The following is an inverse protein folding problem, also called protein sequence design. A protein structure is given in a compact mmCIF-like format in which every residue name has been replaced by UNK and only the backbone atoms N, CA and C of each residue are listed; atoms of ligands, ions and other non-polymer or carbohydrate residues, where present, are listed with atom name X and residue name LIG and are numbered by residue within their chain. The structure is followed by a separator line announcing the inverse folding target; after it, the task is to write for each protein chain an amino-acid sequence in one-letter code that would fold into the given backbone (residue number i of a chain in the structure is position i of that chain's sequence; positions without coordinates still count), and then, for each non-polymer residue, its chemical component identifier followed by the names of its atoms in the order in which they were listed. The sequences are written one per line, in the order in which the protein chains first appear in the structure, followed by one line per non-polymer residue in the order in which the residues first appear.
data_IF_345719174259
#
_entry.id   IF_345719174259
#
_cell.length_a   1.000
_cell.length_b   1.000
_cell.length_c   1.000
_cell.angle_alpha   90.00
_cell.angle_beta   90.00
_cell.angle_gamma   90.00
#
_symmetry.space_group_name_H-M   'P 1'
#
loop_
_entity.id
_entity.type
_entity.pdbx_description
1 polymer ?
#
# COMPACT_ATOMS: atom_id res chain seq x y z
N UNK A 1 0.18 -6.70 -29.76
CA UNK A 1 -0.33 -6.02 -28.52
C UNK A 1 0.52 -5.56 -27.59
N UNK A 2 1.15 -4.09 -27.62
CA UNK A 2 1.91 -3.63 -26.94
C UNK A 2 2.08 -3.25 -26.14
N UNK A 3 2.59 -4.17 -25.29
CA UNK A 3 2.80 -3.96 -23.59
C UNK A 3 3.13 -2.53 -23.12
N UNK A 4 2.41 -1.92 -22.49
CA UNK A 4 3.04 -0.53 -21.89
C UNK A 4 3.25 -0.83 -20.49
N UNK A 5 4.51 -0.47 -20.01
CA UNK A 5 5.71 -0.50 -19.29
C UNK A 5 5.19 0.35 -18.44
N UNK A 6 4.52 0.75 -17.21
CA UNK A 6 4.22 1.45 -16.48
C UNK A 6 4.76 1.15 -15.19
N UNK A 7 5.51 1.91 -14.14
CA UNK A 7 6.08 1.09 -12.44
C UNK A 7 4.36 1.09 -11.72
N UNK A 8 3.93 0.27 -11.63
CA UNK A 8 2.44 -0.25 -10.66
C UNK A 8 3.02 -0.57 -9.57
N UNK A 9 3.35 -0.38 -7.96
CA UNK A 9 3.48 -0.87 -7.23
C UNK A 9 2.43 -1.78 -6.60
N UNK A 10 2.45 -2.82 -6.92
CA UNK A 10 1.98 -3.86 -6.34
C UNK A 10 1.93 -4.41 -4.55
N UNK A 11 0.65 -3.84 -3.85
CA UNK A 11 0.66 -4.37 -2.35
C UNK A 11 0.95 -5.97 -2.51
N UNK A 12 1.94 -6.32 -1.89
CA UNK A 12 1.84 -7.90 -1.55
C UNK A 12 1.03 -7.78 -0.57
N UNK A 13 -0.48 -8.27 -1.33
CA UNK A 13 -1.74 -8.98 -0.64
C UNK A 13 -0.93 -10.65 -0.20
N UNK A 14 -0.45 -10.65 1.29
CA UNK A 14 -0.09 -11.57 2.27
C UNK A 14 -1.74 -12.29 1.97
N UNK A 15 -1.88 -13.47 1.16
CA UNK A 15 -2.93 -14.40 1.26
C UNK A 15 -2.75 -15.14 2.44
N UNK A 16 -3.10 -15.18 3.57
CA UNK A 16 -2.73 -15.94 4.47
C UNK A 16 -4.00 -16.92 3.81
N UNK A 17 -3.12 -17.77 3.65
CA UNK A 17 -3.24 -19.73 3.48
C UNK A 17 -2.11 -20.17 2.82
N UNK A 18 -1.66 -21.33 3.68
CA UNK A 18 -0.57 -22.06 2.54
C UNK A 18 0.70 -21.25 2.13
N UNK A 19 1.71 -21.59 2.93
CA UNK A 19 2.92 -20.88 2.56
C UNK A 19 3.22 -21.04 1.45
N UNK A 20 3.62 -20.42 0.40
CA UNK A 20 5.06 -20.37 -0.65
C UNK A 20 5.18 -19.28 -1.18
N UNK A 21 6.21 -18.52 -0.53
CA UNK A 21 6.79 -17.56 -1.50
C UNK A 21 7.29 -17.80 -2.43
N UNK A 22 6.70 -17.75 -3.62
CA UNK A 22 7.29 -18.23 -4.98
C UNK A 22 7.67 -17.20 -5.85
N UNK A 23 8.65 -16.03 -5.76
CA UNK A 23 9.63 -15.43 -6.96
C UNK A 23 8.97 -16.11 -8.27
N UNK A 24 7.84 -15.48 -9.19
CA UNK A 24 7.50 -15.98 -10.11
C UNK A 24 5.68 -16.42 -10.79
N UNK A 25 4.91 -16.34 -9.61
CA UNK A 25 3.78 -15.61 -10.08
C UNK A 25 3.20 -14.30 -10.12
N UNK A 26 3.12 -13.84 -11.90
CA UNK A 26 2.88 -12.70 -12.37
C UNK A 26 1.62 -12.32 -12.11
N UNK A 27 1.08 -10.94 -11.25
CA UNK A 27 0.30 -11.14 -10.92
C UNK A 27 -0.40 -9.70 -11.86
N UNK A 28 -1.85 -10.32 -11.97
CA UNK A 28 -2.20 -9.26 -13.14
C UNK A 28 -3.14 -8.28 -12.66
N UNK A 29 -3.08 -7.27 -12.41
CA UNK A 29 -4.21 -5.81 -11.88
C UNK A 29 -4.82 -5.64 -12.94
N UNK A 30 -6.27 -5.19 -13.12
CA UNK A 30 -7.17 -4.30 -13.88
C UNK A 30 -7.64 -3.33 -13.19
N UNK A 31 -7.70 -1.82 -13.25
CA UNK A 31 -8.39 -1.01 -12.60
C UNK A 31 -9.66 -0.65 -13.94
N UNK A 32 -10.43 -0.39 -12.11
CA UNK A 32 -11.94 -0.25 -13.45
C UNK A 32 -12.37 1.33 -12.94
N UNK A 33 -12.16 2.16 -12.00
CA UNK A 33 -12.31 3.32 -11.50
C UNK A 33 -11.93 3.72 -10.25
N UNK A 34 -12.44 5.03 -9.70
CA UNK A 34 -12.08 5.21 -8.54
C UNK A 34 -13.21 4.71 -7.63
N UNK A 35 -12.15 4.91 -6.46
CA UNK A 35 -12.68 4.12 -5.00
C UNK A 35 -13.32 5.22 -3.99
N UNK A 36 -12.33 5.43 -2.43
CA UNK A 36 -12.17 6.10 -1.60
C UNK A 36 -11.22 7.49 -1.94
N UNK A 37 -11.40 8.34 -2.25
CA UNK A 37 -10.81 9.74 -2.14
C UNK A 37 -11.45 11.17 -2.07
N UNK A 38 -10.60 12.32 -2.65
CA UNK A 38 -11.32 13.47 -3.14
C UNK A 38 -10.28 14.30 -4.14
N UNK A 39 -10.60 14.97 -5.04
CA UNK A 39 -10.28 15.61 -5.52
C UNK A 39 -9.21 16.82 -4.93
N UNK A 40 -7.79 16.83 -5.46
CA UNK A 40 -7.26 17.58 -4.94
C UNK A 40 -6.21 18.34 -6.43
N UNK A 41 -5.83 19.95 -5.42
CA UNK A 41 -4.77 20.34 -6.75
C UNK A 41 -3.60 20.31 -6.75
N UNK A 42 -2.85 19.80 -7.26
CA UNK A 42 -1.45 19.59 -7.68
C UNK A 42 -0.93 21.03 -8.47
N UNK A 43 0.31 21.56 -7.60
CA UNK A 43 0.77 22.72 -9.19
C UNK A 43 1.29 22.44 -10.36
N UNK A 44 1.54 20.99 -10.52
CA UNK A 44 1.86 20.69 -11.66
C UNK A 44 0.90 19.69 -12.72
N UNK A 45 0.31 19.51 -11.93
CA UNK A 45 -0.96 18.75 -12.54
C UNK A 45 -2.63 18.99 -12.54
N UNK A 46 -2.70 20.39 -12.06
CA UNK A 46 -4.31 20.71 -11.83
C UNK A 46 -5.09 19.60 -10.74
N UNK A 47 -5.87 19.68 -11.26
CA UNK A 47 -7.17 19.05 -10.37
C UNK A 47 -7.17 17.37 -10.84
N UNK A 48 -6.78 16.37 -9.50
CA UNK A 48 -6.46 15.17 -9.23
C UNK A 48 -6.99 14.68 -8.54
N UNK A 49 -7.71 13.03 -8.61
CA UNK A 49 -8.10 12.32 -7.80
C UNK A 49 -7.17 11.98 -6.70
N UNK A 50 -7.04 12.32 -5.48
CA UNK A 50 -6.09 11.50 -4.76
C UNK A 50 -7.05 10.39 -3.68
N UNK A 51 -6.51 9.38 -3.89
CA UNK A 51 -7.42 7.92 -2.84
C UNK A 51 -7.32 7.04 -3.60
N UNK A 52 -7.74 5.82 -3.33
CA UNK A 52 -7.77 4.32 -3.79
C UNK A 52 -8.53 4.29 -4.98
N UNK A 53 -8.20 3.25 -5.86
CA UNK A 53 -8.58 2.87 -7.21
C UNK A 53 -9.55 1.23 -7.08
N UNK A 54 -10.75 1.42 -7.42
CA UNK A 54 -11.11 -0.27 -7.56
C UNK A 54 -10.67 -0.71 -8.80
N UNK A 55 -9.92 -2.01 -8.10
CA UNK A 55 -9.64 -3.08 -8.72
C UNK A 55 -9.53 -4.64 -8.38
N UNK A 56 -9.37 -5.43 -9.47
CA UNK A 56 -8.71 -6.75 -9.37
C UNK A 56 -7.18 -7.48 -9.52
N UNK A 57 -7.14 -8.48 -8.62
CA UNK A 57 -5.99 -8.70 -9.03
C UNK A 57 -6.16 -10.20 -9.44
N UNK A 58 -5.67 -10.87 -10.13
CA UNK A 58 -5.98 -12.41 -10.55
C UNK A 58 -7.46 -12.39 -10.51
N UNK A 59 -8.43 -11.66 -10.52
CA UNK A 59 -9.80 -11.64 -10.50
C UNK A 59 -10.18 -11.51 -9.02
N UNK A 60 -9.25 -11.14 -7.83
CA UNK A 60 -9.99 -11.00 -6.79
C UNK A 60 -10.16 -9.28 -6.61
N UNK A 61 -11.07 -8.63 -6.26
CA UNK A 61 -11.63 -7.45 -5.41
C UNK A 61 -10.63 -7.13 -4.71
N UNK A 62 -9.61 -5.39 -5.02
CA UNK A 62 -8.95 -5.13 -4.27
C UNK A 62 -9.52 -3.71 -4.68
N UNK A 63 -8.22 -2.89 -3.50
CA UNK A 63 -7.96 -1.37 -3.47
C UNK A 63 -6.62 -0.94 -3.61
N UNK A 64 -6.56 -0.46 -4.96
CA UNK A 64 -5.31 0.33 -5.11
C UNK A 64 -5.02 1.70 -5.58
N UNK A 65 -3.49 1.97 -5.18
CA UNK A 65 -2.77 3.50 -4.88
C UNK A 65 -2.28 3.61 -6.07
N UNK A 66 -2.27 5.08 -6.22
CA UNK A 66 -1.51 5.26 -7.49
C UNK A 66 0.57 5.86 -6.83
N UNK A 67 1.00 5.28 -7.63
CA UNK A 67 2.05 5.71 -7.13
C UNK A 67 3.66 6.58 -8.49
N UNK A 68 2.71 6.69 -9.31
CA UNK A 68 3.14 7.54 -10.34
C UNK A 68 2.32 8.60 -10.41
N UNK A 69 2.44 9.82 -10.46
CA UNK A 69 1.70 11.06 -10.35
C UNK A 69 2.16 11.71 -11.36
N UNK A 70 2.84 11.15 -12.56
CA UNK A 70 3.30 11.65 -13.76
C UNK A 70 2.76 10.91 -14.68
N UNK A 71 2.17 9.67 -14.89
CA UNK A 71 1.22 9.11 -16.00
C UNK A 71 -0.06 8.47 -15.40
N UNK A 72 -1.07 9.02 -16.29
CA UNK A 72 -2.49 8.70 -16.34
C UNK A 72 -2.76 7.04 -16.12
N UNK A 73 -3.26 6.44 -15.63
CA UNK A 73 -3.91 5.44 -15.13
C UNK A 73 -4.60 5.00 -16.24
N UNK A 74 -4.38 3.77 -16.99
CA UNK A 74 -5.55 3.40 -18.35
C UNK A 74 -6.54 2.38 -17.25
N UNK A 75 -7.60 2.69 -17.48
CA UNK A 75 -8.31 1.96 -17.38
C UNK A 75 -9.27 0.78 -18.08
N UNK A 76 -9.55 -0.36 -17.19
CA UNK A 76 -10.12 -1.38 -18.42
C UNK A 76 -8.40 -2.44 -18.95
N UNK A 77 -7.63 -1.60 -18.46
CA UNK A 77 -6.09 -2.82 -19.07
C UNK A 77 -5.35 -3.17 -18.05
N UNK A 78 -4.76 -4.51 -18.22
CA UNK A 78 -3.55 -5.06 -17.42
C UNK A 78 -2.37 -4.89 -17.79
N UNK A 79 -2.65 -5.10 -16.08
CA UNK A 79 -0.91 -4.08 -15.66
C UNK A 79 0.05 -5.55 -14.95
N UNK A 80 1.20 -5.68 -15.08
CA UNK A 80 1.89 -7.00 -14.38
C UNK A 80 2.80 -5.90 -13.51
N UNK A 81 2.82 -6.86 -12.53
CA UNK A 81 4.29 -6.84 -11.45
C UNK A 81 5.00 -6.61 -12.37
N UNK A 82 5.79 -6.42 -12.16
CA UNK A 82 7.90 -5.87 -12.55
C UNK A 82 8.60 -5.97 -11.63
N UNK A 83 8.44 -5.50 -10.30
CA UNK A 83 9.27 -5.41 -9.42
C UNK A 83 9.14 -5.08 -7.97
N UNK A 84 9.44 -5.60 -6.99
CA UNK A 84 9.43 -5.24 -5.53
C UNK A 84 9.04 -3.91 -5.18
N UNK A 85 8.45 -3.68 -3.95
CA UNK A 85 7.60 -2.93 -3.48
C UNK A 85 9.39 -2.17 -2.57
N UNK A 86 9.01 -0.74 -2.56
CA UNK A 86 9.81 -0.41 -1.79
C UNK A 86 9.11 -0.47 -0.15
N UNK A 87 10.39 -0.64 0.92
CA UNK A 87 10.11 -1.32 2.24
C UNK A 87 9.16 0.20 2.78
N UNK A 88 9.22 1.39 2.37
CA UNK A 88 8.72 2.42 3.24
C UNK A 88 7.06 2.49 2.30
N UNK A 89 7.31 2.46 1.12
CA UNK A 89 5.91 2.65 0.43
C UNK A 89 4.70 1.06 0.91
N UNK A 90 5.49 0.24 0.88
CA UNK A 90 4.81 -1.29 1.69
C UNK A 90 5.05 -1.20 3.35
N UNK A 91 5.51 -0.29 4.18
CA UNK A 91 5.14 -0.20 5.90
C UNK A 91 3.64 0.88 5.49
N UNK A 92 3.30 2.16 4.85
CA UNK A 92 2.17 2.96 4.67
C UNK A 92 1.25 1.75 4.05
N UNK A 93 1.30 0.61 3.18
CA UNK A 93 0.34 0.33 2.59
C UNK A 93 -0.04 -0.82 3.73
N UNK A 94 0.49 -1.46 4.81
CA UNK A 94 0.48 -2.52 5.58
C UNK A 94 0.04 -1.71 6.77
N UNK A 95 0.09 -0.55 7.26
CA UNK A 95 -0.59 0.66 8.22
C UNK A 95 -1.45 1.16 8.28
N UNK A 96 -1.79 1.28 7.23
CA UNK A 96 -2.71 2.80 6.84
C UNK A 96 -4.16 1.87 5.98
N UNK A 97 -5.14 2.78 5.88
CA UNK A 97 -6.60 2.98 4.70
C UNK A 97 -6.00 2.18 3.86
N UNK A 98 -6.69 1.35 3.08
CA UNK A 98 -7.63 0.31 3.61
C UNK A 98 -7.08 -0.76 4.79
N UNK A 99 -6.18 -0.95 4.50
CA UNK A 99 -5.27 -2.45 5.12
C UNK A 99 -6.10 -2.55 6.65
N UNK A 100 -5.44 -1.12 7.27
CA UNK A 100 -5.68 -0.86 8.95
C UNK A 100 -6.55 -0.32 8.50
N UNK A 101 -7.94 0.17 9.85
CA UNK A 101 -8.73 0.87 9.73
C UNK A 101 -8.91 1.42 11.42
N UNK A 102 -9.73 2.21 12.04
CA UNK A 102 -9.96 2.24 13.69
C UNK A 102 -8.82 2.58 14.43
N UNK A 103 -7.33 3.30 13.56
CA UNK A 103 -6.18 3.51 14.92
C UNK A 103 -6.00 4.99 14.83
N UNK A 104 -5.58 5.71 15.88
CA UNK A 104 -5.60 7.06 16.00
C UNK A 104 -5.07 7.60 15.37
N UNK A 105 -5.75 9.19 14.97
CA UNK A 105 -5.78 10.21 14.31
C UNK A 105 -6.00 9.91 12.98
N UNK A 106 -7.14 8.78 12.44
CA UNK A 106 -7.36 8.40 11.16
C UNK A 106 -8.77 9.18 11.19
N UNK A 107 -8.48 10.13 10.03
CA UNK A 107 -9.63 10.84 9.29
C UNK A 107 -10.52 9.99 8.98
N UNK A 108 -11.93 10.96 8.42
CA UNK A 108 -12.98 10.14 7.72
C UNK A 108 -12.95 9.05 6.03
N UNK A 109 -13.04 8.25 6.14
CA UNK A 109 -12.05 7.18 4.97
C UNK A 109 -11.77 7.80 3.75
N UNK A 110 -12.50 8.48 3.12
CA UNK A 110 -12.36 9.35 1.68
C UNK A 110 -11.23 10.35 2.04
N UNK A 111 -11.34 10.93 3.18
CA UNK A 111 -10.24 11.64 3.29
C UNK A 111 -8.68 11.12 4.07
N UNK A 112 -8.92 10.02 4.74
CA UNK A 112 -7.76 9.16 4.91
C UNK A 112 -7.26 9.05 4.05
N UNK A 113 -8.11 8.14 2.93
CA UNK A 113 -7.38 7.70 1.35
C UNK A 113 -6.71 8.58 0.75
N UNK A 114 -7.27 9.58 0.89
CA UNK A 114 -6.16 10.82 0.11
C UNK A 114 -5.02 11.41 0.48
N UNK A 115 -4.97 11.19 2.20
CA UNK A 115 -3.76 11.66 2.89
C UNK A 115 -2.66 10.41 2.71
N UNK A 116 -3.21 9.38 2.46
CA UNK A 116 -2.50 7.99 1.88
C UNK A 116 -1.55 8.59 0.92
N UNK A 117 -2.78 8.67 -0.11
CA UNK A 117 -2.19 8.79 -1.46
C UNK A 117 -1.21 9.76 -1.77
N UNK A 118 -1.47 10.93 -1.10
CA UNK A 118 -0.15 11.75 -1.15
C UNK A 118 0.97 11.63 -0.51
N UNK A 119 0.94 10.47 0.97
CA UNK A 119 2.06 10.24 1.44
C UNK A 119 2.59 9.46 0.28
N UNK A 120 2.37 8.51 -0.13
CA UNK A 120 2.87 7.82 -1.11
C UNK A 120 3.61 8.52 -2.55
N UNK A 121 3.12 9.42 -2.81
CA UNK A 121 3.24 10.28 -3.96
C UNK A 121 4.44 11.14 -3.61
N UNK A 122 4.78 11.54 -2.46
CA UNK A 122 5.51 12.08 -1.57
C UNK A 122 6.37 11.44 -1.85
N UNK A 123 6.80 10.43 -0.92
CA UNK A 123 7.64 9.40 -1.34
C UNK A 123 8.02 8.87 -2.39
N UNK A 124 7.37 8.56 -3.74
CA UNK A 124 7.27 7.86 -4.81
C UNK A 124 8.29 8.89 -5.65
N UNK A 125 7.23 10.19 -5.84
CA UNK A 125 7.46 11.23 -6.76
C UNK A 125 8.62 12.59 -6.63
N UNK A 126 8.16 12.43 -5.08
CA UNK A 126 8.87 13.84 -4.43
C UNK A 126 8.03 15.10 -4.36
N UNK A 127 6.88 14.46 -4.34
CA UNK A 127 5.46 15.37 -4.30
C UNK A 127 6.04 16.34 -3.21
N UNK A 128 5.99 17.89 -3.27
CA UNK A 128 5.88 18.78 -2.17
C UNK A 128 3.95 18.97 -1.23
N UNK A 129 3.92 18.03 -0.26
CA UNK A 129 2.44 18.06 0.22
C UNK A 129 2.20 19.24 0.75
N UNK A 130 3.03 20.07 1.17
CA UNK A 130 2.58 21.64 1.35
C UNK A 130 1.99 22.22 0.33
N UNK A 131 2.54 22.13 -0.95
CA UNK A 131 2.11 22.70 -1.93
C UNK A 131 0.81 22.67 -2.41
N UNK A 132 0.29 21.22 -2.21
CA UNK A 132 -1.28 20.83 -1.96
C UNK A 132 -2.61 22.10 -2.29
N UNK A 133 -3.50 21.73 -2.84
CA UNK A 133 -4.73 22.54 -2.28
C UNK A 133 -5.99 22.38 -2.77
N UNK A 134 -6.97 22.75 -2.30
CA UNK A 134 -7.87 22.90 -2.57
C UNK A 134 -8.29 22.68 -3.53
N UNK A 135 -9.35 21.81 -4.23
CA UNK A 135 -10.15 21.57 -5.71
C UNK A 135 -11.62 21.69 -5.08
N UNK A 136 -12.48 22.36 -5.94
CA UNK A 136 -13.82 22.54 -5.66
C UNK A 136 -13.83 23.44 -4.08
N UNK A 137 -13.28 24.27 -3.44
CA UNK A 137 -13.87 24.79 -2.71
C UNK A 137 -13.67 24.13 -1.32
N UNK A 138 -12.96 22.53 -1.21
CA UNK A 138 -12.58 21.28 -0.78
C UNK A 138 -11.47 21.81 0.25
N UNK A 139 -11.36 22.28 1.76
CA UNK A 139 -10.91 22.69 2.20
C UNK A 139 -9.83 21.09 2.66
N UNK A 140 -8.44 20.88 2.16
CA UNK A 140 -7.27 20.00 2.56
C UNK A 140 -6.04 20.04 3.33
N UNK A 141 -6.38 20.74 4.51
CA UNK A 141 -5.25 21.08 5.28
C UNK A 141 -5.11 19.83 6.64
N UNK A 142 -6.31 19.32 6.92
CA UNK A 142 -6.04 18.07 7.75
C UNK A 142 -5.68 16.71 6.74
N UNK A 143 -6.16 17.03 5.31
CA UNK A 143 -5.12 15.74 4.77
C UNK A 143 -3.90 16.28 4.72
N UNK A 144 -3.80 17.47 4.50
CA UNK A 144 -1.86 17.43 4.44
C UNK A 144 -1.16 17.49 5.82
N UNK A 145 -2.11 17.65 6.51
CA UNK A 145 -1.39 17.70 8.34
C UNK A 145 -1.17 15.93 8.33
N UNK A 146 -2.06 15.27 8.08
CA UNK A 146 -2.14 13.88 7.94
C UNK A 146 -1.21 13.37 6.90
N UNK A 147 -0.63 13.25 5.73
CA UNK A 147 -0.22 12.74 4.66
C UNK A 147 1.03 13.12 5.54
N UNK A 148 1.34 14.37 5.94
CA UNK A 148 3.12 14.71 6.38
C UNK A 148 3.42 13.81 7.73
N UNK A 149 2.04 13.08 8.87
CA UNK A 149 1.72 12.17 9.66
C UNK A 149 2.76 11.01 9.20
N UNK A 150 1.59 10.74 8.50
CA UNK A 150 1.69 9.40 7.88
C UNK A 150 3.30 9.41 7.07
N UNK A 151 3.87 10.24 6.54
CA UNK A 151 5.76 10.48 6.29
C UNK A 151 6.52 10.20 7.07
N UNK A 152 6.10 11.02 8.45
CA UNK A 152 7.09 10.99 9.74
C UNK A 152 6.76 9.43 10.48
N UNK A 153 5.91 8.83 10.12
CA UNK A 153 5.84 7.50 11.02
C UNK A 153 6.51 6.61 10.05
N UNK A 154 6.43 6.84 8.78
CA UNK A 154 6.59 5.77 7.51
C UNK A 154 8.45 6.19 7.53
N UNK A 155 9.05 6.95 7.99
CA UNK A 155 10.39 7.27 7.83
C UNK A 155 11.41 6.76 9.39
N UNK A 156 9.94 6.85 10.35
CA UNK A 156 10.75 6.35 11.56
C UNK A 156 10.74 4.58 11.69
N UNK A 157 9.49 4.43 11.43
CA UNK A 157 9.44 2.86 11.65
C UNK A 157 9.25 2.03 10.25
N UNK A 158 9.25 2.75 9.28
CA UNK A 158 9.83 1.53 7.89
C UNK A 158 11.10 1.09 8.30
N UNK A 159 11.10 -0.60 8.25
CA UNK A 159 12.35 -1.00 7.97
C UNK A 159 12.71 -2.14 7.36
N UNK A 160 13.70 -2.14 6.48
CA UNK A 160 13.85 -3.84 5.80
C UNK A 160 13.52 -5.05 6.77
N UNK A 161 12.67 -5.62 6.61
CA UNK A 161 12.82 -7.02 7.32
C UNK A 161 13.03 -7.70 5.87
N UNK A 162 14.60 -7.74 6.41
CA UNK A 162 14.89 -9.10 5.49
C UNK A 162 14.68 -10.69 6.48
N UNK A 163 13.31 -11.22 6.89
CA UNK A 163 13.62 -12.27 7.56
C UNK A 163 14.39 -13.56 6.48
N UNK A 164 15.47 -13.42 6.67
CA UNK A 164 16.33 -14.52 5.93
C UNK A 164 15.75 -15.86 6.81
N UNK A 165 15.48 -15.60 8.26
CA UNK A 165 15.41 -17.16 8.85
C UNK A 165 14.03 -17.23 9.95
N UNK A 166 13.43 -17.83 9.71
CA UNK A 166 12.39 -18.30 11.04
C UNK A 166 12.99 -19.99 11.80
N UNK A 167 13.49 -19.51 12.98
CA UNK A 167 13.68 -20.45 14.02
C UNK A 167 12.51 -20.83 14.47
N UNK A 168 12.59 -22.63 14.72
CA UNK A 168 11.37 -22.86 15.35
C UNK A 168 12.22 -23.48 16.47
N UNK A 169 11.56 -23.18 17.45
CA UNK A 169 12.88 -23.85 18.85
C UNK A 169 11.91 -24.65 19.49
N UNK A 170 11.56 -26.28 19.57
CA UNK A 170 10.74 -27.09 20.17
C UNK A 170 12.02 -27.66 21.41
N UNK A 171 11.37 -27.21 22.66
CA UNK A 171 12.12 -27.83 23.75
C UNK A 171 12.63 -28.92 24.16
N UNK A 172 11.47 -29.79 23.85
CA UNK A 172 11.57 -31.33 24.19
C UNK A 172 11.12 -32.21 22.76
N UNK A 173 12.24 -33.16 22.54
CA UNK A 173 12.09 -33.70 21.29
C UNK A 173 11.27 -35.02 21.29
N UNK A 174 10.39 -35.62 22.02
CA UNK A 174 9.79 -36.36 22.35
C UNK A 174 8.28 -36.00 23.06
N UNK A 175 7.38 -36.17 22.46
CA UNK A 175 5.51 -35.62 23.09
C UNK A 175 5.03 -36.79 23.34
N UNK A 176 4.19 -36.82 24.15
CA UNK A 176 2.86 -38.17 24.30
C UNK A 176 1.92 -37.52 23.32
N UNK A 177 1.74 -38.75 22.78
CA UNK A 177 1.05 -38.53 20.94
C UNK A 177 -0.51 -38.11 22.30
N UNK A 178 -1.61 -37.16 21.54
CA UNK A 178 -2.45 -36.15 22.24
C UNK A 178 -2.68 -35.04 22.96
N UNK A 179 -0.73 -34.78 23.67
CA UNK A 179 -0.89 -33.94 24.21
C UNK A 179 -0.49 -32.06 23.65
N UNK A 180 -1.22 -31.18 24.33
CA UNK A 180 -0.94 -30.07 23.68
C UNK A 180 0.80 -29.76 24.30
N UNK A 181 1.55 -29.16 22.60
CA UNK A 181 3.27 -28.51 23.04
C UNK A 181 2.72 -27.36 22.61
N UNK A 182 3.88 -26.53 23.34
CA UNK A 182 4.07 -24.78 23.48
C UNK A 182 5.74 -25.53 22.49
N UNK A 183 5.76 -24.15 21.68
CA UNK A 183 6.68 -24.07 20.45
C UNK A 183 7.42 -22.38 20.72
N UNK A 184 8.43 -22.20 20.60
CA UNK A 184 8.76 -20.74 20.40
C UNK A 184 9.55 -20.81 19.00
N UNK A 185 8.62 -19.40 18.23
CA UNK A 185 8.97 -18.66 16.39
C UNK A 185 9.72 -17.74 16.90
N UNK A 186 10.94 -17.68 16.20
CA UNK A 186 11.77 -16.66 16.19
C UNK A 186 11.98 -16.25 15.01
N UNK A 187 11.91 -14.92 14.92
CA UNK A 187 12.71 -13.93 13.38
C UNK A 187 13.85 -13.74 13.77
N UNK A 188 14.74 -13.51 12.53
CA UNK A 188 16.14 -13.23 12.35
C UNK A 188 16.72 -12.64 11.20
#
# INVERSE_FOLDING_TARGET
MKLKQLTFLFVFVLLTASGLLQAGVQSTATVTGTDKGVNVTLPAHGGVFSGTFKATINGNPTSLYCIDINHNLAYNENYQDVEATDYTLAYILNNYYPFKNGYAGELSVEREASAVQLALWHLSDGLDINSVTSYGGNNVSDIKTRALAIVADANLNAHSFNLNTFVINIPAQSFAIGSPVTFTVKAF
#
